data_IF_958383381020
#
_entry.id   IF_958383381020
#
_cell.length_a   1.000
_cell.length_b   1.000
_cell.length_c   1.000
_cell.angle_alpha   90.00
_cell.angle_beta   90.00
_cell.angle_gamma   90.00
#
_symmetry.space_group_name_H-M   'P 1'
#
loop_
_entity.id
_entity.type
_entity.pdbx_description
1 polymer ?
#
# COMPACT_ATOMS: atom_id res chain seq x y z
N UNK A 1 12.38 -8.50 -2.05
CA UNK A 1 13.34 -7.38 -2.11
C UNK A 1 12.46 -6.93 -1.17
N UNK A 2 12.99 -5.96 -0.29
CA UNK A 2 12.14 -4.88 0.80
C UNK A 2 11.88 -3.23 0.26
N UNK A 3 11.20 -2.80 -0.42
CA UNK A 3 10.97 -1.23 -0.66
C UNK A 3 10.10 -0.88 0.45
N UNK A 4 10.84 0.62 0.30
CA UNK A 4 10.13 1.72 1.40
C UNK A 4 10.22 2.99 0.20
N UNK A 5 8.49 3.39 0.04
CA UNK A 5 8.32 4.81 -0.93
C UNK A 5 7.76 4.96 -0.25
N UNK A 6 7.32 6.54 -0.85
CA UNK A 6 6.10 7.26 -0.64
C UNK A 6 4.83 7.83 -1.75
N UNK A 7 5.79 7.25 -2.88
CA UNK A 7 5.18 7.04 -3.86
C UNK A 7 4.60 5.66 -4.46
N UNK A 8 2.98 5.90 -4.44
CA UNK A 8 2.19 4.52 -4.75
C UNK A 8 2.77 4.09 -5.73
N UNK A 9 2.38 5.07 -7.32
CA UNK A 9 2.57 4.09 -8.49
C UNK A 9 3.74 3.23 -8.21
N UNK A 10 4.77 3.42 -7.86
CA UNK A 10 6.16 3.45 -8.14
C UNK A 10 6.46 1.83 -7.49
N UNK A 11 5.32 1.69 -6.32
CA UNK A 11 5.59 0.11 -5.72
C UNK A 11 4.36 -0.32 -6.12
N UNK A 12 3.57 0.18 -6.56
CA UNK A 12 2.60 -0.79 -7.51
C UNK A 12 3.29 -1.19 -9.18
N UNK A 13 4.19 -0.63 -9.38
CA UNK A 13 4.90 -0.95 -10.41
C UNK A 13 6.26 -1.89 -10.30
N UNK A 14 6.48 -1.62 -9.33
CA UNK A 14 7.60 -3.07 -8.41
C UNK A 14 7.56 -3.88 -7.60
N UNK A 15 6.57 -3.66 -6.50
CA UNK A 15 6.49 -4.90 -5.80
C UNK A 15 5.51 -5.85 -6.15
N UNK A 16 5.62 -7.22 -5.27
CA UNK A 16 4.65 -8.09 -5.41
C UNK A 16 3.32 -7.58 -4.65
N UNK A 17 3.47 -7.08 -3.47
CA UNK A 17 2.71 -7.49 -2.22
C UNK A 17 2.91 -5.78 -1.85
N UNK A 18 2.05 -5.23 -1.10
CA UNK A 18 2.46 -3.75 -0.55
C UNK A 18 1.47 -3.97 0.75
N UNK A 19 2.45 -3.67 1.96
CA UNK A 19 1.75 -3.82 3.38
C UNK A 19 1.69 -2.29 3.99
N UNK A 20 0.44 -1.72 4.46
CA UNK A 20 0.24 -0.62 4.48
C UNK A 20 0.45 -0.53 6.14
N UNK A 21 1.27 0.23 6.51
CA UNK A 21 1.16 0.66 8.11
C UNK A 21 0.30 2.04 8.26
N UNK A 22 -0.47 2.43 9.65
CA UNK A 22 -0.95 3.51 10.05
C UNK A 22 -0.44 3.53 11.95
N UNK A 23 -0.39 4.47 11.75
CA UNK A 23 -0.10 4.46 13.79
C UNK A 23 0.92 3.42 14.38
N UNK A 24 1.52 2.56 13.60
CA UNK A 24 2.03 1.88 14.13
C UNK A 24 1.63 0.65 13.96
N UNK A 25 0.65 0.34 13.87
CA UNK A 25 -0.38 -1.09 13.54
C UNK A 25 -0.24 -1.58 12.03
N UNK A 26 -0.22 -2.73 11.15
CA UNK A 26 -0.54 -2.87 9.78
C UNK A 26 -1.96 -2.40 9.76
N UNK A 27 -2.60 -1.76 8.77
CA UNK A 27 -3.83 -1.81 8.25
C UNK A 27 -4.42 -2.64 7.09
N UNK A 28 -3.41 -3.52 6.17
CA UNK A 28 -3.59 -4.05 5.32
C UNK A 28 -2.49 -4.61 4.40
N UNK A 29 -2.64 -5.56 3.95
CA UNK A 29 -1.80 -6.32 3.13
C UNK A 29 -2.49 -6.21 1.50
N UNK A 30 -1.99 -5.67 0.08
CA UNK A 30 -2.56 -5.70 -0.89
C UNK A 30 -1.20 -6.47 -1.64
N UNK A 31 -2.36 -6.65 -3.21
CA UNK A 31 -1.60 -7.27 -4.13
C UNK A 31 -1.66 -6.18 -5.09
N UNK A 32 -0.56 -6.14 -5.62
CA UNK A 32 -0.10 -4.91 -6.23
C UNK A 32 -0.43 -4.88 -8.09
N UNK A 33 -0.74 -6.09 -8.83
CA UNK A 33 -1.64 -6.28 -9.59
C UNK A 33 -2.98 -6.23 -9.68
N UNK A 34 -3.45 -6.30 -8.67
CA UNK A 34 -4.84 -5.57 -8.83
C UNK A 34 -5.49 -4.72 -7.60
N UNK A 35 -4.40 -4.30 -6.77
CA UNK A 35 -4.59 -3.01 -6.03
C UNK A 35 -4.55 -1.47 -7.09
N UNK A 36 -5.70 -0.68 -6.81
CA UNK A 36 -5.37 0.21 -7.26
C UNK A 36 -4.82 1.71 -6.27
N UNK A 37 -4.05 2.67 -6.96
CA UNK A 37 -3.42 3.57 -5.83
C UNK A 37 -4.55 4.40 -4.75
N UNK A 38 -5.52 4.47 -5.56
CA UNK A 38 -6.57 5.18 -4.54
C UNK A 38 -7.26 4.32 -3.65
N UNK A 39 -7.11 2.70 -3.79
CA UNK A 39 -7.36 1.55 -2.90
C UNK A 39 -6.08 1.78 -1.69
N UNK A 40 -4.97 2.03 -1.46
CA UNK A 40 -3.86 2.50 -0.97
C UNK A 40 -3.87 3.33 -0.45
N UNK A 41 -4.10 4.49 -0.97
CA UNK A 41 -4.30 6.41 -0.30
C UNK A 41 -5.54 5.98 0.78
N UNK A 42 -6.59 5.13 0.76
CA UNK A 42 -7.44 4.91 1.50
C UNK A 42 -7.11 4.23 2.63
N UNK A 43 -5.91 2.76 2.58
CA UNK A 43 -5.84 2.44 3.60
C UNK A 43 -4.54 3.43 4.44
N UNK A 44 -3.58 4.32 3.53
CA UNK A 44 -2.61 5.11 4.39
C UNK A 44 -3.48 5.85 5.27
N UNK A 45 -4.45 7.06 4.88
CA UNK A 45 -5.10 7.72 6.14
C UNK A 45 -6.04 6.69 6.82
N UNK A 46 -6.32 5.73 6.96
CA UNK A 46 -7.20 5.22 7.94
C UNK A 46 -8.48 5.23 7.75
N UNK A 47 -8.81 5.52 6.34
CA UNK A 47 -10.29 4.85 5.85
C UNK A 47 -10.37 3.75 5.14
N UNK A 48 -9.97 2.44 6.31
CA UNK A 48 -10.64 1.31 5.75
C UNK A 48 -11.99 1.39 5.67
N UNK A 49 -13.06 1.00 4.91
CA UNK A 49 -14.19 0.40 4.99
C UNK A 49 -14.60 -0.84 4.87
#
# INVERSE_FOLDING_TARGET
>A
MVVVSSELPELLGLCDRVLVMHEGRAVGTFDAATTTEDELLHACYGRTR
#
